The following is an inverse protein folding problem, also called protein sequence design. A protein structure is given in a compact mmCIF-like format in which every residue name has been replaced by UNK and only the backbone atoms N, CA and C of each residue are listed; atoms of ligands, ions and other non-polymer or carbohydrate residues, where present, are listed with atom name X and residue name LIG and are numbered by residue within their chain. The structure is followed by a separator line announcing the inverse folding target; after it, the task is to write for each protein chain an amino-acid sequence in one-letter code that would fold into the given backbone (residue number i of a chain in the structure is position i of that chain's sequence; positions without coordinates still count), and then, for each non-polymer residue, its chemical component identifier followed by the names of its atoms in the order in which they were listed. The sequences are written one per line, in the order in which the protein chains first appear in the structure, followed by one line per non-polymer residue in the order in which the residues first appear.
data_IF_966985224961
#
_entry.id   IF_966985224961
#
_cell.length_a   1.000
_cell.length_b   1.000
_cell.length_c   1.000
_cell.angle_alpha   90.00
_cell.angle_beta   90.00
_cell.angle_gamma   90.00
#
_symmetry.space_group_name_H-M   'P 1'
#
loop_
_entity.id
_entity.type
_entity.pdbx_description
1 polymer ?
#
# COMPACT_ATOMS: atom_id res chain seq x y z
N UNK A 1 -3.72 -16.78 -26.22
CA UNK A 1 -3.09 -15.49 -26.55
C UNK A 1 -4.25 -14.88 -25.53
N UNK A 2 -4.32 -15.13 -24.28
CA UNK A 2 -4.89 -13.45 -23.34
C UNK A 2 -4.29 -13.11 -22.56
N UNK A 3 -4.28 -11.72 -22.55
CA UNK A 3 -3.51 -10.75 -22.18
C UNK A 3 -3.34 -10.30 -20.70
N UNK A 4 -2.74 -10.25 -20.06
CA UNK A 4 -3.01 -9.84 -18.47
C UNK A 4 -3.13 -8.49 -18.67
N UNK A 5 -4.22 -8.06 -17.21
CA UNK A 5 -4.38 -6.77 -17.01
C UNK A 5 -3.90 -6.86 -15.64
N UNK A 6 -3.09 -5.87 -14.78
CA UNK A 6 -2.81 -6.01 -13.22
C UNK A 6 -3.64 -5.82 -12.02
N UNK A 7 -3.58 -6.52 -11.31
CA UNK A 7 -4.96 -6.12 -10.52
C UNK A 7 -4.14 -5.43 -9.18
N UNK A 8 -4.63 -4.07 -8.94
CA UNK A 8 -4.69 -2.99 -8.08
C UNK A 8 -5.33 -2.85 -6.81
N UNK A 9 -4.92 -3.39 -5.82
CA UNK A 9 -5.74 -3.46 -4.13
C UNK A 9 -5.80 -2.33 -3.85
N UNK A 10 -6.80 -1.61 -3.63
CA UNK A 10 -7.44 -0.80 -2.89
C UNK A 10 -8.75 0.48 -3.32
N UNK A 11 -8.82 -0.06 -4.79
CA UNK A 11 -10.53 0.54 -4.92
C UNK A 11 -11.60 0.07 -3.98
N UNK A 12 -12.10 0.85 -3.86
CA UNK A 12 -13.61 0.20 -3.19
C UNK A 12 -14.83 1.04 -4.61
N UNK A 13 -14.69 -0.56 -5.34
CA UNK A 13 -15.69 -0.90 -6.32
C UNK A 13 -16.67 -0.05 -5.94
N UNK A 14 -17.15 0.66 -6.03
CA UNK A 14 -18.96 1.75 -6.29
C UNK A 14 -19.15 1.04 -7.71
N UNK A 15 -19.43 -0.51 -7.64
CA UNK A 15 -19.77 -0.64 -9.33
C UNK A 15 -21.04 0.20 -9.24
N UNK A 16 -21.43 1.66 -10.22
CA UNK A 16 -22.11 2.07 -10.53
C UNK A 16 -22.97 0.72 -11.98
N UNK A 17 -24.16 0.13 -11.17
CA UNK A 17 -25.11 -0.76 -11.51
C UNK A 17 -25.36 -0.46 -13.20
N UNK A 18 -24.74 0.20 -14.05
CA UNK A 18 -24.90 1.02 -15.18
C UNK A 18 -23.61 0.23 -15.85
N UNK A 19 -24.33 -1.19 -16.46
CA UNK A 19 -24.05 -1.02 -18.25
C UNK A 19 -23.14 -1.79 -18.99
N UNK A 20 -22.22 -2.16 -18.74
CA UNK A 20 -21.15 -3.45 -19.29
C UNK A 20 -20.90 -4.10 -18.78
N UNK A 21 -20.29 -4.38 -17.49
CA UNK A 21 -19.88 -5.88 -17.02
C UNK A 21 -21.12 -6.73 -16.57
N UNK A 22 -22.39 -6.38 -16.11
CA UNK A 22 -23.36 -6.95 -15.60
C UNK A 22 -24.25 -7.87 -17.16
N UNK A 23 -23.88 -6.79 -18.11
CA UNK A 23 -24.29 -7.72 -19.78
C UNK A 23 -23.33 -8.40 -20.22
N UNK A 24 -22.21 -8.27 -19.87
CA UNK A 24 -20.99 -9.30 -20.17
C UNK A 24 -20.96 -10.59 -19.18
N UNK A 25 -21.79 -10.28 -18.38
CA UNK A 25 -21.88 -11.65 -17.01
C UNK A 25 -23.11 -11.99 -17.93
N UNK A 26 -24.08 -11.70 -18.40
CA UNK A 26 -25.39 -12.64 -19.19
C UNK A 26 -25.43 -12.95 -20.01
N UNK A 27 -24.24 -12.20 -20.83
CA UNK A 27 -23.84 -13.00 -21.99
C UNK A 27 -23.39 -13.81 -21.94
N UNK A 28 -22.04 -14.18 -21.10
CA UNK A 28 -21.47 -15.06 -20.52
C UNK A 28 -22.13 -15.98 -20.16
N UNK A 29 -23.29 -16.17 -19.23
CA UNK A 29 -24.33 -17.03 -18.74
C UNK A 29 -24.98 -18.29 -20.07
N UNK A 30 -25.43 -17.18 -21.36
CA UNK A 30 -26.15 -17.25 -22.03
C UNK A 30 -25.24 -18.55 -23.24
N UNK A 31 -24.18 -18.35 -23.00
CA UNK A 31 -23.15 -19.11 -23.82
C UNK A 31 -22.40 -20.10 -22.67
N UNK A 32 -23.03 -20.82 -21.85
CA UNK A 32 -22.93 -21.85 -20.75
C UNK A 32 -21.16 -21.67 -20.29
N UNK A 33 -20.84 -20.37 -20.34
CA UNK A 33 -19.22 -20.02 -20.26
C UNK A 33 -19.35 -19.82 -18.65
N UNK A 34 -20.25 -19.32 -17.39
CA UNK A 34 -20.14 -19.30 -16.51
C UNK A 34 -20.32 -20.47 -15.54
N UNK A 35 -20.01 -20.12 -14.04
CA UNK A 35 -19.88 -21.03 -13.30
C UNK A 35 -21.33 -21.32 -12.67
N UNK A 36 -21.69 -22.75 -12.61
CA UNK A 36 -22.99 -22.26 -12.34
C UNK A 36 -22.91 -22.10 -10.66
N UNK A 37 -24.54 -20.89 -10.26
CA UNK A 37 -24.35 -20.11 -9.08
C UNK A 37 -23.58 -21.30 -7.71
N UNK A 38 -24.44 -22.86 -7.71
CA UNK A 38 -24.00 -23.21 -6.71
C UNK A 38 -22.67 -24.30 -6.63
N UNK A 39 -21.96 -23.82 -7.73
CA UNK A 39 -20.64 -24.81 -8.16
C UNK A 39 -19.51 -23.22 -7.24
N UNK A 40 -19.94 -21.94 -7.85
CA UNK A 40 -19.46 -20.63 -7.26
C UNK A 40 -19.38 -21.01 -5.63
N UNK A 41 -20.31 -20.71 -5.12
CA UNK A 41 -20.98 -20.77 -3.60
C UNK A 41 -19.43 -21.79 -3.22
N UNK A 42 -19.80 -22.89 -3.50
CA UNK A 42 -18.83 -24.10 -3.42
C UNK A 42 -17.54 -24.07 -3.50
N UNK A 43 -16.62 -23.37 -4.74
CA UNK A 43 -15.86 -22.91 -5.03
C UNK A 43 -15.45 -21.90 -3.89
N UNK A 44 -16.13 -20.55 -3.93
CA UNK A 44 -15.61 -19.78 -3.06
C UNK A 44 -15.51 -20.13 -1.50
N UNK A 45 -16.88 -21.08 -0.85
CA UNK A 45 -16.69 -21.62 0.39
C UNK A 45 -15.43 -22.07 0.57
N UNK A 46 -14.58 -23.37 0.00
CA UNK A 46 -13.46 -24.09 -0.21
C UNK A 46 -12.40 -23.00 -0.39
N UNK A 47 -12.44 -21.82 -1.36
CA UNK A 47 -11.12 -21.01 -1.11
C UNK A 47 -11.03 -20.52 -0.11
N UNK A 48 -12.07 -19.78 0.73
CA UNK A 48 -12.24 -19.15 2.12
C UNK A 48 -11.77 -19.93 2.83
N UNK A 49 -11.97 -20.90 3.23
CA UNK A 49 -11.21 -22.18 4.31
C UNK A 49 -10.36 -22.19 3.95
N UNK A 50 -9.42 -22.43 2.71
CA UNK A 50 -8.12 -22.77 2.31
C UNK A 50 -7.03 -21.44 2.87
N UNK A 51 -7.75 -20.08 2.92
CA UNK A 51 -7.26 -18.97 3.04
C UNK A 51 -7.56 -18.74 4.65
N UNK A 52 -8.48 -18.85 5.32
CA UNK A 52 -8.38 -18.81 6.76
C UNK A 52 -7.70 -19.48 7.06
N UNK A 53 -7.30 -20.76 7.06
CA UNK A 53 -6.15 -21.95 7.59
C UNK A 53 -4.96 -21.04 7.07
N UNK A 54 -4.63 -20.77 5.97
CA UNK A 54 -3.45 -20.00 5.88
C UNK A 54 -3.23 -18.58 6.74
N UNK A 55 -4.02 -17.95 6.80
CA UNK A 55 -3.72 -17.00 7.58
C UNK A 55 -3.97 -17.54 8.91
N UNK A 56 -4.08 -18.25 9.52
CA UNK A 56 -3.53 -18.91 10.79
C UNK A 56 -2.75 -19.32 11.16
N UNK A 57 -1.99 -19.95 9.83
CA UNK A 57 -0.54 -20.69 9.91
C UNK A 57 0.09 -19.48 10.01
N UNK A 58 -0.30 -18.57 9.06
CA UNK A 58 1.13 -17.61 8.74
C UNK A 58 1.29 -16.49 10.28
N UNK A 59 -0.22 -16.43 10.99
CA UNK A 59 0.09 -16.10 12.70
C UNK A 59 0.31 -16.81 13.30
N UNK A 60 0.36 -18.37 13.49
CA UNK A 60 0.95 -18.94 14.44
C UNK A 60 2.60 -19.11 14.15
N UNK A 61 3.38 -19.25 12.68
CA UNK A 61 4.59 -19.36 12.55
C UNK A 61 4.96 -17.81 13.08
N UNK A 62 4.25 -16.80 12.63
CA UNK A 62 5.16 -15.40 13.31
C UNK A 62 4.94 -15.21 14.69
N UNK A 63 4.10 -15.79 15.77
CA UNK A 63 3.96 -15.60 17.07
C UNK A 63 5.04 -16.73 17.57
N UNK A 64 4.74 -17.85 17.13
CA UNK A 64 5.91 -19.10 18.11
C UNK A 64 6.82 -19.51 17.32
N UNK A 65 7.56 -19.13 15.84
CA UNK A 65 8.95 -19.37 15.29
C UNK A 65 9.84 -18.13 14.79
N UNK A 66 8.81 -17.24 15.23
CA UNK A 66 9.80 -15.39 14.58
C UNK A 66 9.55 -14.73 16.56
N UNK A 67 8.78 -15.37 16.95
CA UNK A 67 8.58 -14.38 18.35
C UNK A 67 8.32 -13.00 18.12
N UNK A 68 7.61 -12.83 17.09
CA UNK A 68 6.86 -11.26 16.79
C UNK A 68 5.62 -11.90 16.86
N UNK A 69 5.39 -11.19 18.33
CA UNK A 69 4.34 -11.04 18.96
C UNK A 69 3.21 -10.05 18.39
N UNK A 70 3.65 -9.60 17.66
CA UNK A 70 3.31 -7.72 17.43
C UNK A 70 2.69 -7.94 16.02
N UNK A 71 1.27 -8.18 16.16
CA UNK A 71 0.10 -7.99 15.18
C UNK A 71 0.60 -7.18 14.02
N UNK A 72 0.84 -7.57 12.95
CA UNK A 72 1.51 -6.30 11.97
C UNK A 72 -0.23 -6.14 10.94
N UNK A 73 -0.91 -5.40 11.56
CA UNK A 73 -2.10 -4.89 10.77
C UNK A 73 -0.93 -3.62 9.82
N UNK A 74 -0.90 -3.70 8.77
CA UNK A 74 -0.70 -2.56 7.45
C UNK A 74 0.04 -1.94 8.08
N UNK A 75 -0.77 -1.12 9.21
CA UNK A 75 -0.32 0.12 9.95
C UNK A 75 1.01 0.18 10.68
N UNK A 76 1.71 0.60 10.47
CA UNK A 76 3.10 1.39 10.80
C UNK A 76 2.94 1.15 12.10
N UNK A 77 4.27 1.26 12.36
CA UNK A 77 4.66 1.06 14.12
C UNK A 77 4.72 2.73 14.47
N UNK A 78 3.38 2.93 14.59
CA UNK A 78 2.82 3.83 15.45
C UNK A 78 2.59 3.73 17.02
N UNK A 79 3.66 4.32 17.64
CA UNK A 79 4.20 3.77 18.95
C UNK A 79 3.37 5.06 19.86
N UNK A 80 1.60 5.56 19.68
CA UNK A 80 0.73 6.31 20.50
C UNK A 80 0.98 7.49 19.66
N UNK A 81 0.52 8.73 20.53
CA UNK A 81 0.67 10.18 19.96
C UNK A 81 2.22 10.39 20.15
N UNK A 82 2.74 11.33 19.25
CA UNK A 82 3.64 11.34 18.72
C UNK A 82 4.21 12.45 20.35
N UNK A 83 3.69 13.41 20.74
CA UNK A 83 3.80 14.23 21.83
C UNK A 83 3.69 13.23 23.52
N UNK A 84 2.36 12.55 23.53
CA UNK A 84 1.98 12.40 25.11
C UNK A 84 1.86 10.58 25.16
N UNK A 85 2.51 9.98 24.04
CA UNK A 85 2.32 8.64 23.74
C UNK A 85 1.08 7.79 24.14
N UNK A 86 0.36 8.41 24.48
CA UNK A 86 -1.65 7.62 24.52
C UNK A 86 -1.67 6.84 23.67
N UNK A 87 -2.13 5.78 23.22
CA UNK A 87 -1.99 5.02 22.06
C UNK A 87 -3.76 5.13 21.43
N UNK A 88 -4.41 5.88 21.86
CA UNK A 88 -5.54 5.83 21.71
C UNK A 88 -6.22 7.85 22.11
N UNK A 89 -7.24 8.26 21.19
CA UNK A 89 -7.93 9.92 21.68
C UNK A 89 -8.03 10.07 22.99
N UNK A 90 -8.30 10.65 24.05
CA UNK A 90 -9.12 10.89 25.12
C UNK A 90 -10.50 10.05 25.05
N UNK A 91 -11.15 10.00 23.92
CA UNK A 91 -12.45 9.61 23.80
C UNK A 91 -12.29 8.03 23.50
N UNK A 92 -11.25 7.01 23.23
CA UNK A 92 -10.68 5.83 22.73
C UNK A 92 -11.02 5.50 21.41
N UNK A 93 -11.08 6.49 20.69
CA UNK A 93 -10.84 6.77 19.06
C UNK A 93 -9.31 6.88 18.64
N UNK A 94 -9.21 6.07 17.15
CA UNK A 94 -7.72 6.44 16.34
C UNK A 94 -7.36 7.72 16.65
N UNK A 95 -5.94 7.55 16.58
CA UNK A 95 -5.12 8.64 16.43
C UNK A 95 -5.09 9.61 15.40
N UNK A 96 -4.86 10.90 15.17
CA UNK A 96 -4.92 11.72 14.06
C UNK A 96 -4.04 12.27 13.34
N UNK A 97 -3.62 12.20 12.30
CA UNK A 97 -2.48 12.42 11.43
C UNK A 97 -2.05 14.00 11.17
N UNK A 98 -1.22 14.84 11.07
CA UNK A 98 -1.36 16.03 10.56
C UNK A 98 -1.79 15.82 9.50
N UNK A 99 -2.92 17.32 9.24
CA UNK A 99 -3.64 17.40 8.08
C UNK A 99 -3.22 17.79 6.65
N UNK A 100 -1.88 17.87 7.20
CA UNK A 100 -0.73 19.04 5.85
C UNK A 100 0.13 17.64 5.30
N UNK A 101 0.33 16.62 5.73
CA UNK A 101 1.37 16.01 5.52
C UNK A 101 0.39 14.64 5.60
N UNK A 102 -0.52 14.19 5.92
CA UNK A 102 -1.36 13.05 5.88
C UNK A 102 -1.00 12.33 7.05
N UNK A 103 -1.70 10.97 6.79
CA UNK A 103 -0.59 10.03 8.41
C UNK A 103 1.34 9.29 7.57
N UNK A 104 1.57 10.01 6.38
CA UNK A 104 2.95 9.78 5.66
C UNK A 104 4.02 10.34 6.89
N UNK A 105 3.80 11.60 7.69
CA UNK A 105 4.57 11.72 8.91
C UNK A 105 4.46 10.24 9.68
N UNK A 106 3.98 9.35 9.89
CA UNK A 106 4.40 9.25 11.08
C UNK A 106 3.56 9.73 12.44
N UNK A 107 3.78 10.87 12.08
CA UNK A 107 3.14 11.48 13.52
C UNK A 107 1.47 11.47 13.68
N UNK A 108 0.75 10.62 14.76
CA UNK A 108 -0.27 10.84 14.85
C UNK A 108 -0.12 11.95 16.52
N UNK A 109 -1.45 11.77 16.88
CA UNK A 109 -2.12 12.75 17.45
C UNK A 109 -3.26 12.51 18.51
N UNK A 110 -3.35 12.49 19.58
CA UNK A 110 -4.47 12.07 20.36
C UNK A 110 -5.66 13.49 20.22
N UNK A 111 -5.09 14.06 20.23
CA UNK A 111 -5.83 15.39 20.03
C UNK A 111 -5.12 16.94 19.06
N UNK A 112 -6.07 18.02 18.96
CA UNK A 112 -5.58 19.16 18.04
C UNK A 112 -4.45 19.70 19.09
N UNK A 113 -4.58 19.79 20.37
CA UNK A 113 -3.60 20.69 21.65
C UNK A 113 -2.23 19.69 21.35
N UNK A 114 -2.44 18.08 21.19
CA UNK A 114 -1.27 17.35 21.29
C UNK A 114 -0.09 17.83 19.77
N UNK A 115 -1.06 18.12 18.55
CA UNK A 115 -0.65 18.72 17.38
C UNK A 115 0.33 19.60 17.40
N UNK A 116 -0.34 20.35 18.03
CA UNK A 116 -0.42 22.28 18.14
C UNK A 116 1.01 22.02 19.18
N UNK A 117 1.54 21.59 20.02
CA UNK A 117 2.37 21.70 21.23
C UNK A 117 4.04 20.85 20.27
N UNK A 118 3.76 19.59 19.70
CA UNK A 118 4.31 18.74 18.90
C UNK A 118 4.57 19.59 17.90
N UNK A 119 4.40 20.56 17.13
CA UNK A 119 4.43 21.70 15.95
C UNK A 119 5.97 22.26 15.49
N UNK A 120 6.23 22.45 16.34
CA UNK A 120 7.87 23.08 15.91
C UNK A 120 8.78 21.95 16.00
N UNK A 121 8.66 20.57 16.41
CA UNK A 121 9.65 19.22 16.11
C UNK A 121 9.32 18.65 15.27
N UNK A 122 7.35 18.46 14.70
CA UNK A 122 6.94 17.99 13.73
C UNK A 122 7.26 18.60 12.19
N UNK A 123 7.84 20.53 12.12
CA UNK A 123 7.11 21.26 11.37
C UNK A 123 8.67 20.62 10.48
N UNK A 124 9.84 20.71 10.16
CA UNK A 124 10.40 20.05 9.44
C UNK A 124 10.60 19.01 8.44
N UNK A 125 9.74 18.21 9.32
CA UNK A 125 9.34 16.66 8.57
C UNK A 125 7.93 16.71 7.77
N UNK A 126 7.22 17.80 8.21
CA UNK A 126 6.30 18.33 7.69
C UNK A 126 6.39 18.75 6.03
N UNK A 127 7.12 20.06 6.57
CA UNK A 127 7.73 20.97 5.12
C UNK A 127 8.58 19.53 4.20
N UNK A 128 8.95 18.87 4.69
CA UNK A 128 9.80 17.76 4.01
C UNK A 128 9.06 16.88 3.09
N UNK A 129 8.24 16.65 3.75
CA UNK A 129 6.78 15.87 2.86
C UNK A 129 6.09 16.70 1.87
N UNK A 130 5.94 18.25 2.49
CA UNK A 130 4.98 18.63 1.19
C UNK A 130 6.22 19.07 -0.05
N UNK A 131 7.09 19.34 0.40
CA UNK A 131 8.12 19.55 -0.85
C UNK A 131 8.39 18.22 -1.62
N UNK A 132 8.58 17.23 -1.00
CA UNK A 132 8.61 16.12 -1.58
C UNK A 132 7.30 15.87 -2.67
N UNK A 133 6.20 15.67 -2.19
CA UNK A 133 5.24 16.02 -2.49
C UNK A 133 4.74 16.69 -4.11
N UNK A 134 5.30 18.20 -4.07
CA UNK A 134 5.50 18.92 -4.90
C UNK A 134 6.30 18.67 -6.27
N UNK A 135 7.35 18.22 -5.37
CA UNK A 135 8.42 17.75 -7.01
C UNK A 135 8.26 16.25 -6.90
N UNK A 136 7.28 15.51 -6.51
CA UNK A 136 6.92 14.08 -7.20
C UNK A 136 7.44 12.81 -6.82
N UNK A 137 8.59 13.20 -5.54
CA UNK A 137 9.24 12.06 -5.65
C UNK A 137 8.84 10.89 -4.36
N UNK A 138 8.48 9.81 -4.82
CA UNK A 138 8.10 8.38 -3.86
C UNK A 138 9.05 8.30 -2.90
N UNK A 139 8.56 8.07 -1.88
CA UNK A 139 9.02 7.45 -0.71
C UNK A 139 8.47 6.27 -0.75
N UNK A 140 8.41 5.01 -1.08
CA UNK A 140 7.88 4.11 -1.22
C UNK A 140 8.25 3.18 -2.73
N UNK A 141 9.15 1.97 -2.36
CA UNK A 141 9.15 1.17 -3.30
C UNK A 141 7.89 1.12 -3.99
N UNK A 142 8.16 1.22 -5.71
CA UNK A 142 7.22 1.24 -7.04
C UNK A 142 6.46 -0.44 -6.77
N UNK A 143 7.35 -1.47 -6.26
CA UNK A 143 6.35 -2.82 -6.75
C UNK A 143 6.49 -3.01 -5.35
N UNK A 144 6.49 -3.06 -4.14
CA UNK A 144 6.02 -3.47 -3.09
C UNK A 144 5.33 -2.87 -1.84
N UNK A 145 6.01 -1.70 -2.01
CA UNK A 145 5.31 -0.54 -1.26
C UNK A 145 6.09 -0.01 -0.20
N UNK A 146 6.77 -0.86 -0.36
CA UNK A 146 7.45 -0.51 1.07
C UNK A 146 8.34 1.06 1.61
N UNK A 147 7.91 1.49 2.47
CA UNK A 147 8.73 2.95 3.00
C UNK A 147 10.13 2.77 2.85
N UNK A 148 10.77 3.83 2.75
CA UNK A 148 12.09 4.37 2.68
C UNK A 148 12.07 4.84 4.53
N UNK A 149 12.64 3.98 5.27
CA UNK A 149 12.65 3.62 6.48
C UNK A 149 14.15 3.42 7.12
N UNK A 150 14.44 3.93 8.16
CA UNK A 150 15.65 3.34 9.09
C UNK A 150 15.71 1.79 9.22
N UNK A 151 14.88 1.24 8.92
CA UNK A 151 14.40 -0.28 9.26
C UNK A 151 14.25 -1.07 7.43
N UNK A 152 13.70 -0.24 6.57
CA UNK A 152 13.68 -0.59 5.33
C UNK A 152 14.28 -0.03 4.32
N UNK A 153 15.91 -0.89 3.87
CA UNK A 153 16.81 -0.12 3.46
C UNK A 153 16.47 1.18 1.86
N UNK A 154 17.46 1.82 2.45
CA UNK A 154 17.71 2.85 1.54
C UNK A 154 17.16 2.71 -0.09
N UNK A 155 16.50 3.09 -0.29
CA UNK A 155 15.56 3.24 -1.85
C UNK A 155 16.29 3.62 -3.03
N UNK A 156 16.39 2.55 -3.62
CA UNK A 156 17.42 2.64 -5.01
C UNK A 156 16.52 3.46 -6.26
N UNK A 157 17.26 4.42 -7.03
CA UNK A 157 16.60 4.67 -8.17
C UNK A 157 17.40 3.84 -9.46
N UNK A 158 16.49 3.95 -10.49
CA UNK A 158 17.37 3.09 -11.66
C UNK A 158 18.69 3.85 -12.14
N UNK A 159 19.63 2.81 -12.36
CA UNK A 159 20.17 3.54 -12.83
C UNK A 159 20.78 3.79 -14.07
N UNK A 160 20.08 3.67 -14.96
CA UNK A 160 19.90 4.16 -16.28
C UNK A 160 19.22 5.40 -16.49
N UNK A 161 18.22 5.55 -15.81
CA UNK A 161 17.01 7.00 -15.67
C UNK A 161 17.35 8.01 -14.82
N UNK A 162 18.46 7.34 -13.29
CA UNK A 162 17.82 8.21 -12.66
C UNK A 162 16.77 8.77 -12.26
N UNK A 163 15.27 8.29 -12.48
CA UNK A 163 14.07 9.27 -12.32
C UNK A 163 14.27 9.06 -10.38
N UNK A 164 13.48 10.56 -10.20
CA UNK A 164 13.34 10.50 -8.97
C UNK A 164 11.76 9.52 -8.91
N UNK A 165 10.93 9.75 -9.13
CA UNK A 165 9.82 9.46 -9.12
C UNK A 165 9.43 8.11 -8.70
N UNK A 166 10.36 7.14 -9.38
CA UNK A 166 10.54 5.36 -9.39
C UNK A 166 11.57 5.39 -8.64
N UNK A 167 11.46 4.18 -7.31
CA UNK A 167 12.43 3.71 -6.67
C UNK A 167 11.98 2.50 -6.29
N UNK A 168 13.01 1.50 -5.83
CA UNK A 168 12.91 0.40 -5.54
C UNK A 168 13.76 -0.24 -4.23
N UNK A 169 13.64 -1.37 -3.20
CA UNK A 169 13.72 -1.34 -2.49
C UNK A 169 15.19 -2.46 -2.56
N UNK A 170 15.50 -2.80 -3.74
CA UNK A 170 16.25 -3.78 -4.06
C UNK A 170 16.37 -4.13 -5.31
N UNK A 171 17.16 -5.13 -6.26
CA UNK A 171 17.17 -5.49 -7.54
C UNK A 171 16.60 -5.86 -7.61
N UNK A 172 15.45 -7.12 -6.79
CA UNK A 172 14.41 -8.04 -7.14
C UNK A 172 13.30 -6.99 -7.29
N UNK A 173 12.81 -5.95 -6.35
CA UNK A 173 11.27 -5.40 -6.91
C UNK A 173 12.14 -4.53 -8.33
N UNK A 174 13.56 -4.25 -8.51
CA UNK A 174 13.69 -3.36 -10.07
C UNK A 174 13.43 -4.49 -10.99
N UNK A 175 14.05 -5.48 -10.82
CA UNK A 175 13.37 -5.99 -11.70
C UNK A 175 12.36 -6.74 -12.40
N UNK A 176 11.52 -7.12 -11.30
CA UNK A 176 9.97 -7.33 -11.61
C UNK A 176 9.33 -5.62 -11.94
N UNK A 177 9.94 -4.78 -11.74
CA UNK A 177 9.53 -3.49 -12.53
C UNK A 177 9.53 -3.38 -13.75
N UNK A 178 11.10 -3.99 -14.16
CA UNK A 178 11.78 -3.50 -15.28
C UNK A 178 11.25 -4.42 -16.41
N UNK A 179 10.52 -5.53 -16.08
CA UNK A 179 9.90 -6.90 -17.07
C UNK A 179 8.05 -6.15 -17.18
N UNK A 180 7.44 -5.71 -15.81
CA UNK A 180 6.22 -5.04 -15.53
C UNK A 180 5.87 -4.22 -17.05
N UNK A 181 6.88 -2.88 -17.35
CA UNK A 181 6.97 -2.20 -18.17
C UNK A 181 7.74 -0.89 -17.99
N UNK A 182 8.76 -0.75 -16.89
CA UNK A 182 9.72 -0.03 -16.78
C UNK A 182 10.79 -0.01 -17.77
N UNK A 183 11.10 -0.97 -18.45
CA UNK A 183 12.09 -1.04 -19.97
C UNK A 183 11.18 0.09 -20.84
N UNK A 184 10.29 0.03 -20.96
CA UNK A 184 9.75 1.11 -22.33
C UNK A 184 9.72 2.52 -21.42
N UNK A 185 9.49 3.22 -20.59
CA UNK A 185 9.36 3.94 -19.37
C UNK A 185 10.55 4.38 -19.76
N UNK A 186 11.79 3.85 -19.27
CA UNK A 186 12.84 4.00 -18.75
C UNK A 186 14.04 4.73 -19.95
N UNK A 187 13.22 4.25 -21.20
CA UNK A 187 14.23 5.26 -22.49
C UNK A 187 13.43 6.12 -22.54
N UNK A 188 11.95 6.62 -22.60
CA UNK A 188 11.38 7.87 -22.44
C UNK A 188 11.87 8.98 -21.48
N UNK A 189 12.27 8.09 -20.15
CA UNK A 189 12.65 9.36 -19.40
C UNK A 189 14.19 9.65 -18.99
N UNK A 190 15.11 8.58 -20.16
CA UNK A 190 16.68 9.24 -20.01
C UNK A 190 17.01 10.42 -20.95
N UNK A 191 15.47 11.35 -21.53
CA UNK A 191 15.66 12.74 -22.18
C UNK A 191 15.36 13.47 -21.40
N UNK A 192 14.24 13.86 -20.03
CA UNK A 192 13.37 14.59 -19.72
C UNK A 192 14.42 14.78 -18.34
N UNK A 193 15.83 14.76 -18.60
CA UNK A 193 16.69 15.70 -17.10
C UNK A 193 17.70 16.70 -18.45
N UNK A 194 17.44 17.43 -18.72
CA UNK A 194 17.93 18.80 -19.17
C UNK A 194 17.09 19.83 -18.59
#
# INVERSE_FOLDING_TARGET
MLEGLPLIAGMSFKVDANSTTLKACEEAEARGCLIKEDIFFLVNHRLGEKLAFLAHFADEYRMNMLGEDQFFYVSSPVKGCALCRRPDTPEGGELRGCRDCGNESRALYCSKDCQRRDFVRHLPACLRLQKDAELGKSRSCQVCGDLESEGGGALRKCSKCHCKQVKYCGKECQTVAWQAGHKRECKKLRGSHM
#
